data_IF_725816523561
#
_entry.id   IF_725816523561
#
_cell.length_a   1.000
_cell.length_b   1.000
_cell.length_c   1.000
_cell.angle_alpha   90.00
_cell.angle_beta   90.00
_cell.angle_gamma   90.00
#
_symmetry.space_group_name_H-M   'P 1'
#
loop_
_entity.id
_entity.type
_entity.pdbx_description
1 polymer ?
#
# COMPACT_ATOMS: atom_id res chain seq x y z
N UNK A 1 21.22 -15.07 8.35
CA UNK A 1 19.94 -14.68 8.13
C UNK A 1 19.49 -14.21 6.71
N UNK A 2 18.56 -14.66 5.58
CA UNK A 2 18.14 -14.09 4.59
C UNK A 2 16.08 -13.23 5.08
N UNK A 3 16.82 -11.87 5.07
CA UNK A 3 15.22 -11.52 5.59
C UNK A 3 14.69 -11.49 3.92
N UNK A 4 13.52 -12.17 3.97
CA UNK A 4 12.72 -12.15 2.64
C UNK A 4 12.22 -10.78 2.75
N UNK A 5 12.30 -9.89 1.57
CA UNK A 5 11.50 -8.38 1.91
C UNK A 5 10.32 -8.72 1.47
N UNK A 6 9.55 -8.63 2.39
CA UNK A 6 7.80 -8.56 1.75
C UNK A 6 7.32 -7.12 0.88
N UNK A 7 6.84 -7.60 0.09
CA UNK A 7 6.77 -6.90 -0.89
C UNK A 7 5.50 -6.33 -0.65
N UNK A 8 4.83 -4.66 -0.27
CA UNK A 8 3.79 -3.75 0.13
C UNK A 8 2.72 -4.44 -1.50
N UNK A 9 1.45 -5.35 -0.83
CA UNK A 9 1.03 -5.55 -2.19
C UNK A 9 -0.31 -4.55 -2.15
N UNK A 10 -0.43 -4.16 -3.18
CA UNK A 10 -1.30 -2.68 -3.41
C UNK A 10 -2.02 -3.11 -3.20
N UNK A 11 -3.71 -3.10 -2.95
CA UNK A 11 -4.47 -3.02 -2.11
C UNK A 11 -5.58 -3.77 -3.25
N UNK A 12 -5.24 -5.02 -3.25
CA UNK A 12 -6.30 -5.83 -4.82
C UNK A 12 -7.53 -5.62 -4.20
N UNK A 13 -8.33 -4.31 -4.92
CA UNK A 13 -9.79 -4.44 -4.84
C UNK A 13 -10.61 -5.14 -6.10
N UNK A 14 -11.10 -6.45 -5.77
CA UNK A 14 -12.03 -7.35 -6.45
C UNK A 14 -13.22 -6.17 -6.97
N UNK A 15 -13.30 -5.87 -8.25
CA UNK A 15 -14.71 -5.53 -8.11
C UNK A 15 -15.86 -6.46 -8.61
N UNK A 16 -17.09 -6.65 -7.72
CA UNK A 16 -18.08 -7.50 -7.98
C UNK A 16 -18.91 -7.05 -8.88
N UNK A 17 -19.35 -7.92 -10.13
CA UNK A 17 -20.68 -7.29 -10.77
C UNK A 17 -21.52 -7.34 -9.68
N UNK A 18 -22.60 -6.25 -10.03
CA UNK A 18 -23.68 -7.53 -9.34
C UNK A 18 -24.85 -8.12 -10.09
N UNK A 19 -25.78 -8.77 -9.55
CA UNK A 19 -26.52 -9.96 -9.96
C UNK A 19 -26.84 -9.82 -11.61
N UNK A 20 -26.41 -10.44 -12.69
CA UNK A 20 -25.89 -10.93 -14.20
C UNK A 20 -26.57 -12.02 -14.52
N UNK A 21 -26.91 -12.35 -15.63
CA UNK A 21 -27.24 -13.58 -16.11
C UNK A 21 -25.85 -14.14 -16.61
N UNK A 22 -25.67 -15.58 -16.81
CA UNK A 22 -24.44 -15.99 -17.04
C UNK A 22 -24.28 -15.58 -18.53
N UNK A 23 -25.01 -15.80 -19.20
CA UNK A 23 -25.14 -15.42 -20.80
C UNK A 23 -24.72 -14.04 -20.77
N UNK A 24 -25.03 -13.19 -20.02
CA UNK A 24 -24.50 -11.60 -20.48
C UNK A 24 -22.73 -11.22 -19.64
N UNK A 25 -22.96 -12.29 -18.57
CA UNK A 25 -21.68 -12.43 -18.09
C UNK A 25 -20.22 -12.96 -19.18
N UNK A 26 -20.84 -14.06 -19.75
CA UNK A 26 -20.41 -14.42 -20.97
C UNK A 26 -19.55 -13.74 -22.04
N UNK A 27 -20.92 -12.91 -22.26
CA UNK A 27 -20.53 -12.32 -23.80
C UNK A 27 -20.02 -10.85 -23.45
N UNK A 28 -19.93 -9.93 -21.71
CA UNK A 28 -19.15 -9.51 -21.33
C UNK A 28 -16.93 -9.88 -21.12
N UNK A 29 -17.28 -11.09 -21.14
CA UNK A 29 -15.64 -11.51 -21.38
C UNK A 29 -15.17 -11.23 -22.89
N UNK A 30 -15.76 -12.13 -23.58
CA UNK A 30 -15.43 -11.93 -24.96
C UNK A 30 -14.81 -10.63 -25.50
N UNK A 31 -16.29 -9.66 -25.13
CA UNK A 31 -16.48 -8.28 -25.65
C UNK A 31 -14.87 -7.24 -25.13
N UNK A 32 -14.67 -7.67 -23.87
CA UNK A 32 -13.47 -6.91 -22.98
C UNK A 32 -12.05 -7.74 -23.26
N UNK A 33 -12.05 -9.11 -24.00
CA UNK A 33 -10.96 -9.44 -23.49
C UNK A 33 -9.92 -9.59 -24.69
N UNK A 34 -10.65 -8.89 -26.30
CA UNK A 34 -9.95 -8.71 -27.02
C UNK A 34 -9.58 -7.54 -27.17
N UNK A 35 -9.70 -6.53 -26.12
CA UNK A 35 -8.43 -5.39 -25.92
C UNK A 35 -7.72 -5.36 -25.10
N UNK A 36 -8.00 -6.65 -24.35
CA UNK A 36 -6.52 -7.04 -23.05
C UNK A 36 -5.59 -8.55 -24.64
N UNK A 37 -6.07 -8.48 -25.23
CA UNK A 37 -4.92 -9.91 -25.83
C UNK A 37 -3.70 -9.62 -26.09
N UNK A 38 -4.03 -8.43 -26.53
CA UNK A 38 -2.70 -8.02 -27.14
C UNK A 38 -1.04 -8.13 -25.76
N UNK A 39 -1.28 -9.04 -24.78
CA UNK A 39 0.06 -8.97 -23.90
C UNK A 39 0.25 -9.82 -23.23
N UNK A 40 -1.04 -11.09 -22.99
CA UNK A 40 -0.31 -12.33 -22.08
C UNK A 40 -0.47 -13.37 -22.82
N UNK A 41 0.21 -14.68 -22.23
CA UNK A 41 0.47 -15.32 -22.65
C UNK A 41 -0.46 -16.65 -22.26
N UNK A 42 -1.36 -15.94 -20.73
CA UNK A 42 -2.68 -16.48 -20.08
C UNK A 42 -4.04 -16.71 -21.17
N UNK A 43 -4.17 -17.10 -21.79
CA UNK A 43 -5.36 -17.16 -22.45
C UNK A 43 -6.63 -17.24 -21.44
N UNK A 44 -6.75 -17.34 -20.21
CA UNK A 44 -7.94 -17.49 -19.65
C UNK A 44 -7.72 -16.08 -18.67
N UNK A 45 -9.56 -15.53 -19.12
CA UNK A 45 -9.86 -14.42 -19.33
C UNK A 45 -11.20 -14.55 -18.16
N UNK A 46 -11.84 -13.96 -17.21
CA UNK A 46 -12.53 -14.54 -15.86
C UNK A 46 -13.57 -13.00 -15.44
N UNK A 47 -14.66 -12.76 -14.71
CA UNK A 47 -15.28 -11.98 -13.68
C UNK A 47 -15.62 -12.27 -12.42
N UNK A 48 -16.33 -11.82 -11.87
CA UNK A 48 -16.98 -12.07 -10.75
C UNK A 48 -17.98 -11.26 -10.78
N UNK A 49 -19.59 -12.18 -9.93
CA UNK A 49 -20.80 -11.39 -10.21
C UNK A 49 -21.39 -11.93 -9.21
N UNK A 50 -22.10 -11.18 -8.52
CA UNK A 50 -23.54 -12.01 -7.52
C UNK A 50 -24.37 -13.30 -8.13
N UNK A 51 -24.26 -13.75 -7.55
CA UNK A 51 -25.59 -14.72 -7.57
C UNK A 51 -26.78 -14.57 -7.15
N UNK A 52 -28.22 -15.25 -7.32
CA UNK A 52 -29.42 -14.97 -7.45
C UNK A 52 -29.40 -15.87 -5.79
N UNK A 53 -28.22 -16.45 -5.32
CA UNK A 53 -28.59 -17.26 -4.13
C UNK A 53 -27.25 -16.34 -2.92
N UNK A 54 -28.23 -15.75 -2.13
CA UNK A 54 -27.65 -15.05 -1.18
C UNK A 54 -26.55 -15.43 -0.78
N UNK A 55 -25.33 -14.28 -0.68
CA UNK A 55 -24.03 -14.64 -0.14
C UNK A 55 -22.95 -15.75 -1.23
N UNK A 56 -23.78 -15.79 -2.74
CA UNK A 56 -23.04 -16.13 -3.47
C UNK A 56 -22.31 -15.52 -4.33
N UNK A 57 -21.00 -15.69 -4.36
CA UNK A 57 -20.43 -15.32 -5.76
C UNK A 57 -20.26 -16.37 -7.19
N UNK A 58 -20.18 -15.96 -8.27
CA UNK A 58 -20.14 -16.85 -9.70
C UNK A 58 -18.60 -16.36 -10.18
N UNK A 59 -17.85 -17.02 -10.06
CA UNK A 59 -16.61 -16.43 -11.05
C UNK A 59 -17.00 -17.35 -12.34
N UNK A 60 -17.32 -16.51 -13.58
CA UNK A 60 -17.59 -16.69 -14.89
C UNK A 60 -16.00 -16.97 -15.77
N UNK A 61 -15.72 -17.87 -16.77
CA UNK A 61 -14.56 -17.73 -17.31
C UNK A 61 -14.46 -18.07 -19.03
N UNK A 62 -14.04 -17.36 -19.24
CA UNK A 62 -13.66 -17.92 -20.78
C UNK A 62 -12.37 -18.03 -21.30
N UNK A 63 -11.57 -19.29 -21.87
CA UNK A 63 -10.07 -19.43 -22.38
C UNK A 63 -10.12 -19.24 -24.13
N UNK A 64 -9.25 -18.26 -24.52
CA UNK A 64 -8.79 -18.56 -25.75
C UNK A 64 -8.27 -19.56 -26.40
N UNK A 65 -9.13 -19.78 -27.39
CA UNK A 65 -8.35 -20.83 -28.26
C UNK A 65 -8.11 -20.55 -29.56
N UNK A 66 -7.09 -20.35 -30.08
CA UNK A 66 -6.56 -19.78 -31.31
C UNK A 66 -7.27 -20.54 -32.83
N UNK A 67 -7.16 -21.84 -32.59
CA UNK A 67 -7.17 -23.11 -33.25
C UNK A 67 -8.63 -23.65 -33.72
N UNK A 68 -9.48 -23.10 -32.61
CA UNK A 68 -11.16 -23.50 -32.39
C UNK A 68 -11.73 -22.46 -33.55
N UNK A 69 -12.94 -23.14 -34.18
CA UNK A 69 -13.96 -22.36 -34.77
C UNK A 69 -14.19 -21.09 -34.17
N UNK A 70 -14.70 -21.41 -32.90
CA UNK A 70 -14.90 -20.21 -31.48
C UNK A 70 -14.22 -20.13 -30.88
N UNK A 71 -13.09 -19.09 -31.07
CA UNK A 71 -12.19 -18.62 -30.53
C UNK A 71 -12.03 -19.04 -28.81
N UNK A 72 -13.43 -19.13 -28.48
CA UNK A 72 -13.47 -18.47 -26.57
C UNK A 72 -14.73 -19.73 -26.61
N UNK A 73 -14.06 -20.33 -25.48
CA UNK A 73 -14.44 -21.81 -24.90
C UNK A 73 -14.62 -21.48 -23.51
N UNK A 74 -15.98 -21.11 -23.23
CA UNK A 74 -16.52 -21.22 -21.92
C UNK A 74 -15.76 -22.44 -20.86
N UNK A 75 -15.67 -21.73 -19.79
CA UNK A 75 -15.25 -22.69 -18.83
C UNK A 75 -16.74 -23.02 -17.49
N UNK A 76 -16.38 -24.31 -17.02
CA UNK A 76 -17.63 -24.47 -16.00
C UNK A 76 -17.79 -23.27 -14.62
N UNK A 77 -18.76 -22.82 -14.57
CA UNK A 77 -18.68 -21.80 -13.33
C UNK A 77 -17.96 -22.04 -12.19
N UNK A 78 -17.24 -21.58 -11.41
CA UNK A 78 -16.71 -21.67 -10.01
C UNK A 78 -17.74 -20.66 -9.26
N UNK A 79 -18.58 -21.36 -8.11
CA UNK A 79 -19.19 -20.90 -7.18
C UNK A 79 -18.60 -21.08 -5.81
N UNK A 80 -18.54 -19.79 -4.91
CA UNK A 80 -18.14 -19.27 -3.62
C UNK A 80 -18.82 -18.87 -2.58
N UNK A 81 -19.35 -19.43 -1.64
CA UNK A 81 -20.28 -19.02 -0.55
C UNK A 81 -19.50 -17.99 0.43
N UNK A 82 -19.51 -16.68 0.96
CA UNK A 82 -19.07 -15.96 1.64
C UNK A 82 -19.43 -16.33 3.23
N UNK A 83 -18.94 -16.46 3.93
CA UNK A 83 -19.31 -17.21 5.32
C UNK A 83 -18.67 -16.19 6.39
N UNK A 84 -19.45 -16.41 7.54
CA UNK A 84 -18.31 -15.84 8.58
C UNK A 84 -17.00 -16.15 8.92
N UNK A 85 -17.21 -17.34 8.58
CA UNK A 85 -15.60 -18.04 8.74
C UNK A 85 -14.43 -17.81 7.09
N UNK A 86 -15.04 -17.18 6.27
CA UNK A 86 -14.52 -16.73 5.00
C UNK A 86 -15.06 -17.56 3.51
N UNK A 87 -14.61 -18.02 2.77
CA UNK A 87 -14.57 -18.02 1.60
C UNK A 87 -15.25 -20.17 1.21
N UNK A 88 -16.19 -20.59 1.41
CA UNK A 88 -16.57 -21.87 1.25
C UNK A 88 -16.98 -22.25 -0.47
N UNK A 89 -16.44 -23.52 -0.90
CA UNK A 89 -17.06 -23.77 -2.31
C UNK A 89 -18.06 -24.11 -2.19
N UNK A 90 -18.93 -23.75 -3.27
CA UNK A 90 -20.20 -24.40 -3.88
C UNK A 90 -20.45 -25.31 -4.06
N UNK A 91 -21.33 -26.58 -3.27
CA UNK A 91 -21.86 -27.67 -3.34
C UNK A 91 -22.94 -28.18 -4.57
N UNK A 92 -22.71 -28.20 -5.65
CA UNK A 92 -23.59 -28.48 -6.71
C UNK A 92 -24.74 -29.31 -6.48
N UNK A 93 -23.98 -30.51 -5.50
CA UNK A 93 -25.10 -31.63 -5.20
C UNK A 93 -26.17 -31.71 -3.72
N UNK A 94 -25.38 -30.30 -3.47
CA UNK A 94 -26.28 -29.90 -1.36
C UNK A 94 -25.83 -28.52 -1.65
N UNK A 95 -26.73 -28.01 -2.42
CA UNK A 95 -27.07 -26.25 -2.20
C UNK A 95 -27.59 -25.94 -1.28
N UNK A 96 -27.12 -26.76 -0.47
CA UNK A 96 -27.70 -25.79 1.11
C UNK A 96 -26.90 -25.17 1.57
N UNK A 97 -27.46 -23.43 1.73
CA UNK A 97 -26.40 -22.59 2.50
C UNK A 97 -25.75 -23.19 3.64
N UNK A 98 -24.14 -23.15 3.70
CA UNK A 98 -23.38 -23.48 4.70
C UNK A 98 -24.07 -22.52 6.32
N UNK A 99 -23.54 -22.98 7.36
CA UNK A 99 -24.09 -21.50 8.52
C UNK A 99 -23.24 -20.56 8.63
N UNK A 100 -24.02 -19.72 8.89
CA UNK A 100 -23.01 -18.13 9.16
C UNK A 100 -23.08 -17.35 7.74
N UNK A 101 -23.60 -17.94 6.37
CA UNK A 101 -23.60 -17.47 5.21
C UNK A 101 -23.93 -15.69 5.48
N UNK A 102 -23.08 -14.68 4.50
CA UNK A 102 -23.36 -13.49 4.87
C UNK A 102 -23.36 -12.83 3.33
N UNK A 103 -24.67 -11.65 3.34
CA UNK A 103 -24.79 -11.26 1.80
C UNK A 103 -23.62 -10.52 1.30
N UNK A 104 -23.68 -10.55 -0.37
CA UNK A 104 -22.30 -9.62 -0.30
C UNK A 104 -22.77 -8.83 -0.77
N UNK A 105 -22.28 -7.69 0.43
CA UNK A 105 -21.84 -6.46 0.72
C UNK A 105 -20.82 -5.76 0.87
N UNK A 106 -20.52 -4.30 0.69
CA UNK A 106 -19.17 -3.56 1.21
C UNK A 106 -19.25 -3.90 2.97
N UNK A 107 -19.77 -3.95 3.72
CA UNK A 107 -19.62 -3.78 5.32
C UNK A 107 -19.27 -5.32 5.65
N UNK A 108 -19.34 -6.29 4.63
CA UNK A 108 -19.52 -7.57 5.40
C UNK A 108 -18.16 -8.48 3.97
N UNK A 109 -17.48 -7.91 3.85
CA UNK A 109 -16.71 -7.34 2.52
C UNK A 109 -14.91 -7.35 3.53
N UNK A 110 -14.99 -7.91 4.87
CA UNK A 110 -13.64 -7.54 5.15
C UNK A 110 -12.64 -7.66 4.46
N UNK A 111 -11.10 -7.16 4.98
CA UNK A 111 -9.93 -7.17 4.20
C UNK A 111 -9.17 -8.77 4.24
N UNK A 112 -10.05 -9.67 4.93
CA UNK A 112 -9.61 -10.94 5.41
C UNK A 112 -10.21 -11.91 4.57
N UNK A 113 -11.62 -11.32 4.24
CA UNK A 113 -12.26 -12.13 3.17
C UNK A 113 -11.71 -11.85 1.64
N UNK A 114 -11.18 -10.90 1.38
CA UNK A 114 -10.60 -10.41 0.39
C UNK A 114 -9.43 -10.70 0.20
N UNK A 115 -8.34 -11.08 1.10
CA UNK A 115 -7.13 -11.89 1.25
C UNK A 115 -7.29 -13.55 0.80
N UNK A 116 -8.11 -13.99 1.10
CA UNK A 116 -8.75 -15.08 1.26
C UNK A 116 -9.06 -15.51 -0.03
N UNK A 117 -9.82 -14.71 -0.16
CA UNK A 117 -10.87 -14.45 -2.16
C UNK A 117 -9.75 -14.49 -2.86
N UNK A 118 -8.01 -13.90 -3.09
CA UNK A 118 -7.22 -13.76 -3.76
C UNK A 118 -6.64 -14.78 -3.78
N UNK A 119 -6.16 -15.24 -2.95
CA UNK A 119 -5.55 -16.53 -2.09
C UNK A 119 -6.10 -17.97 -2.78
N UNK A 120 -7.36 -18.28 -2.78
CA UNK A 120 -8.12 -19.34 -3.66
C UNK A 120 -8.73 -19.07 -5.15
N UNK A 121 -8.42 -17.74 -5.23
CA UNK A 121 -8.40 -17.66 -6.90
C UNK A 121 -7.08 -18.12 -7.52
N UNK A 122 -5.88 -17.28 -7.06
CA UNK A 122 -4.34 -17.70 -7.25
C UNK A 122 -3.88 -18.91 -7.29
N UNK A 123 -4.89 -19.86 -6.12
CA UNK A 123 -3.97 -21.22 -6.16
C UNK A 123 -5.11 -22.20 -6.63
N UNK A 124 -6.22 -21.79 -6.96
CA UNK A 124 -7.23 -22.85 -7.95
C UNK A 124 -6.82 -23.28 -8.89
N UNK A 125 -7.12 -24.30 -9.70
CA UNK A 125 -7.16 -24.88 -10.93
C UNK A 125 -8.75 -24.65 -11.88
N UNK A 126 -8.68 -23.47 -12.61
CA UNK A 126 -7.47 -22.88 -13.25
C UNK A 126 -7.21 -21.78 -12.29
N UNK A 127 -5.95 -21.73 -12.57
CA UNK A 127 -5.34 -20.55 -11.84
C UNK A 127 -5.79 -19.03 -12.21
N UNK A 128 -6.62 -18.39 -11.77
CA UNK A 128 -6.96 -17.04 -12.14
C UNK A 128 -6.98 -15.46 -11.93
N UNK A 129 -4.80 -15.27 -12.95
CA UNK A 129 -4.71 -14.15 -13.10
C UNK A 129 -5.79 -12.83 -12.75
N UNK A 130 -5.01 -11.86 -11.92
CA UNK A 130 -6.08 -10.62 -11.64
C UNK A 130 -5.65 -9.56 -13.28
N UNK A 131 -4.41 -9.90 -14.02
CA UNK A 131 -4.55 -9.06 -15.14
C UNK A 131 -5.23 -9.32 -15.84
N UNK A 132 -6.04 -10.82 -15.77
CA UNK A 132 -7.29 -10.88 -17.03
C UNK A 132 -8.68 -10.95 -16.56
N UNK A 133 -8.71 -10.10 -14.99
CA UNK A 133 -9.97 -10.49 -14.96
C UNK A 133 -10.59 -8.90 -15.68
N UNK A 134 -11.99 -9.27 -15.63
CA UNK A 134 -12.86 -7.90 -16.44
C UNK A 134 -13.70 -7.70 -15.33
N UNK A 135 -13.91 -6.28 -14.88
CA UNK A 135 -14.33 -5.74 -14.22
C UNK A 135 -15.03 -4.32 -14.54
N UNK A 136 -15.96 -3.82 -13.63
CA UNK A 136 -17.34 -2.84 -14.32
C UNK A 136 -16.46 -1.61 -14.90
N UNK A 137 -15.44 -0.77 -13.88
CA UNK A 137 -14.85 0.06 -14.52
C UNK A 137 -14.07 -0.02 -15.67
N UNK A 138 -13.55 -1.55 -16.19
CA UNK A 138 -12.71 -1.41 -17.40
C UNK A 138 -12.64 -1.00 -18.58
N UNK A 139 -13.79 -0.55 -19.04
CA UNK A 139 -14.22 0.46 -20.18
C UNK A 139 -13.66 1.41 -20.03
N UNK A 140 -13.97 2.27 -19.04
CA UNK A 140 -13.41 3.61 -18.49
C UNK A 140 -12.01 3.55 -18.00
N UNK A 141 -11.40 3.05 -17.53
CA UNK A 141 -9.72 2.76 -17.63
C UNK A 141 -9.02 2.51 -19.34
N UNK A 142 -10.12 1.63 -20.04
CA UNK A 142 -9.19 1.38 -21.27
C UNK A 142 -9.58 2.82 -21.99
N UNK A 143 -11.19 3.46 -21.62
CA UNK A 143 -11.00 5.04 -22.60
C UNK A 143 -9.99 6.27 -21.63
N UNK A 144 -9.61 5.76 -20.77
CA UNK A 144 -9.14 7.10 -20.17
C UNK A 144 -7.32 7.15 -20.82
N UNK A 145 -6.94 5.27 -20.54
CA UNK A 145 -5.45 4.75 -21.32
C UNK A 145 -5.36 5.69 -22.95
N UNK A 146 -6.40 5.50 -23.77
CA UNK A 146 -6.60 5.56 -24.34
C UNK A 146 -6.79 7.59 -25.15
N UNK A 147 -7.42 8.06 -24.31
CA UNK A 147 -7.05 9.51 -23.96
C UNK A 147 -5.58 10.07 -23.42
N UNK A 148 -5.51 9.60 -23.14
CA UNK A 148 -3.42 9.80 -22.57
C UNK A 148 -2.51 9.30 -23.74
N UNK A 149 -2.90 8.45 -24.69
CA UNK A 149 -2.70 8.11 -25.41
C UNK A 149 -2.66 8.63 -26.97
N UNK A 150 -3.67 8.79 -27.09
CA UNK A 150 -4.26 9.94 -28.40
C UNK A 150 -3.86 11.50 -28.04
N UNK A 151 -3.97 12.09 -26.79
CA UNK A 151 -3.00 13.20 -26.21
C UNK A 151 -1.29 12.98 -26.85
N UNK A 152 -0.72 12.27 -26.57
CA UNK A 152 0.65 12.26 -26.76
C UNK A 152 0.86 12.14 -28.33
N UNK A 153 0.16 12.00 -29.54
CA UNK A 153 0.00 11.74 -30.60
C UNK A 153 0.11 12.43 -31.09
N UNK A 154 -0.63 14.04 -30.86
CA UNK A 154 -1.17 15.00 -31.05
C UNK A 154 -0.58 16.24 -30.10
N UNK A 155 1.18 16.30 -31.04
CA UNK A 155 1.69 17.64 -30.28
C UNK A 155 1.24 19.42 -30.19
N UNK A 156 0.08 19.31 -30.99
CA UNK A 156 -0.55 20.60 -31.30
C UNK A 156 -1.07 20.76 -29.99
N UNK A 157 -0.71 21.44 -29.16
CA UNK A 157 -1.51 22.13 -28.26
C UNK A 157 -3.10 22.08 -27.33
N UNK A 158 -3.75 21.46 -27.51
CA UNK A 158 -5.12 21.50 -27.55
C UNK A 158 -5.66 20.42 -26.19
N UNK A 159 -5.44 20.85 -25.17
CA UNK A 159 -5.93 20.35 -23.96
C UNK A 159 -7.03 19.01 -24.22
N UNK A 160 -6.14 17.76 -23.94
CA UNK A 160 -7.28 16.97 -24.52
C UNK A 160 -8.82 16.80 -23.78
N UNK A 161 -9.72 16.58 -23.96
CA UNK A 161 -10.99 16.77 -23.19
C UNK A 161 -10.21 15.30 -21.81
N UNK A 162 -10.07 15.75 -20.76
CA UNK A 162 -10.27 14.90 -19.80
C UNK A 162 -11.12 13.67 -19.79
N UNK A 163 -10.55 12.50 -19.54
CA UNK A 163 -11.88 11.40 -19.87
C UNK A 163 -12.10 11.81 -19.11
N UNK A 164 -13.81 11.64 -18.70
CA UNK A 164 -14.59 11.30 -17.13
C UNK A 164 -14.27 10.09 -16.83
N UNK A 165 -14.81 10.36 -15.46
CA UNK A 165 -14.75 9.42 -13.91
C UNK A 165 -15.87 8.39 -14.60
N UNK A 166 -16.08 6.90 -13.92
CA UNK A 166 -16.89 6.31 -13.86
C UNK A 166 -17.84 6.86 -13.27
N UNK A 167 -19.33 6.49 -14.03
CA UNK A 167 -20.60 6.96 -12.82
C UNK A 167 -20.92 6.07 -11.43
N UNK A 168 -20.77 6.59 -10.66
CA UNK A 168 -21.28 5.61 -10.00
C UNK A 168 -22.09 4.21 -10.00
N UNK A 169 -23.14 4.40 -10.71
CA UNK A 169 -24.13 3.46 -11.10
C UNK A 169 -23.50 2.27 -11.87
N UNK A 170 -22.52 2.76 -12.58
CA UNK A 170 -21.21 1.60 -13.45
C UNK A 170 -20.27 0.66 -12.53
N UNK A 171 -20.05 1.31 -10.98
CA UNK A 171 -19.06 0.57 -10.66
C UNK A 171 -19.68 -0.62 -9.76
N UNK A 172 -18.67 -1.28 -9.67
CA UNK A 172 -18.89 -2.90 -8.90
C UNK A 172 -19.55 -2.63 -7.24
N UNK A 173 -19.65 -3.64 -6.73
CA UNK A 173 -20.11 -3.82 -5.40
C UNK A 173 -19.14 -2.84 -4.02
N UNK A 174 -17.76 -3.84 -4.70
CA UNK A 174 -16.45 -3.02 -4.59
C UNK A 174 -15.89 -2.02 -5.68
N UNK A 175 -15.63 -1.12 -5.70
CA UNK A 175 -15.12 0.15 -6.69
C UNK A 175 -13.48 -0.28 -6.56
N UNK A 176 -12.75 -0.32 -6.99
CA UNK A 176 -11.37 0.03 -7.35
C UNK A 176 -11.27 1.30 -7.05
N UNK A 177 -12.23 2.19 -7.61
CA UNK A 177 -11.96 3.75 -6.79
C UNK A 177 -12.78 4.02 -5.32
N UNK A 178 -13.07 2.90 -4.85
CA UNK A 178 -13.97 3.08 -3.45
C UNK A 178 -12.96 3.80 -1.52
N UNK A 179 -13.03 5.26 -1.51
CA UNK A 179 -11.71 5.05 -0.57
C UNK A 179 -12.33 4.81 0.94
N UNK A 180 -12.85 3.51 0.94
CA UNK A 180 -13.47 2.89 2.06
C UNK A 180 -13.23 1.85 2.81
N UNK A 181 -12.06 1.17 2.09
CA UNK A 181 -11.42 -0.13 2.57
C UNK A 181 -10.28 0.47 3.68
N UNK A 182 -10.22 0.35 5.01
CA UNK A 182 -8.93 0.92 5.77
C UNK A 182 -7.30 0.11 5.33
N UNK A 183 -7.06 1.01 4.38
CA UNK A 183 -5.46 0.72 4.80
C UNK A 183 -5.10 0.23 5.84
N UNK A 184 -4.64 -0.60 6.32
CA UNK A 184 -4.11 -0.99 7.44
C UNK A 184 -2.50 -1.05 6.99
N UNK A 185 -2.05 0.04 8.13
CA UNK A 185 -0.54 -0.31 8.05
C UNK A 185 -0.67 -1.26 8.97
N UNK A 186 0.38 -2.24 9.34
CA UNK A 186 0.80 -3.08 10.20
C UNK A 186 1.37 -2.60 11.11
N UNK A 187 0.80 -2.25 12.20
CA UNK A 187 1.54 -1.66 13.84
C UNK A 187 2.25 -3.43 14.10
N UNK A 188 3.54 -3.53 13.86
CA UNK A 188 4.49 -3.93 14.91
C UNK A 188 4.24 -4.40 16.14
N UNK A 189 3.97 -5.76 16.91
CA UNK A 189 4.25 -5.82 18.43
C UNK A 189 5.67 -5.23 18.98
N UNK A 190 5.76 -4.40 20.13
CA UNK A 190 6.75 -4.35 20.81
C UNK A 190 7.52 -5.14 21.27
N UNK A 191 8.62 -5.95 21.14
CA UNK A 191 9.57 -6.64 21.69
C UNK A 191 10.14 -6.07 22.50
N UNK A 192 10.55 -6.62 23.80
CA UNK A 192 11.23 -6.14 24.61
C UNK A 192 12.37 -6.21 24.45
N UNK A 193 13.48 -5.09 24.68
CA UNK A 193 14.59 -5.28 24.85
C UNK A 193 14.96 -5.61 26.07
N UNK A 194 15.86 -6.85 26.28
CA UNK A 194 17.05 -7.48 26.93
C UNK A 194 18.19 -6.04 26.62
N UNK A 195 18.47 -5.68 28.03
CA UNK A 195 20.19 -4.85 27.87
C UNK A 195 20.94 -6.25 28.26
N UNK A 196 21.77 -6.63 27.24
CA UNK A 196 23.17 -7.16 27.10
C UNK A 196 24.14 -5.74 27.07
N UNK A 197 24.82 -5.64 28.23
CA UNK A 197 25.94 -4.74 28.48
C UNK A 197 27.62 -5.68 27.95
N UNK A 198 28.51 -4.89 27.42
CA UNK A 198 29.54 -5.54 27.18
C UNK A 198 30.38 -5.76 28.07
N UNK A 199 31.43 -6.85 28.52
CA UNK A 199 31.96 -6.67 29.89
C UNK A 199 33.83 -5.89 29.84
N UNK A 200 33.93 -5.33 30.79
CA UNK A 200 35.36 -4.01 31.28
C UNK A 200 36.23 -5.31 31.64
N UNK A 201 37.03 -5.68 31.39
CA UNK A 201 38.48 -6.28 32.30
C UNK A 201 39.12 -5.59 33.36
N UNK A 202 38.71 -6.12 34.70
CA UNK A 202 39.95 -5.93 35.61
C UNK A 202 41.16 -7.08 35.99
N UNK A 203 42.07 -7.24 35.88
CA UNK A 203 42.98 -8.07 36.43
C UNK A 203 42.91 -8.64 37.91
N UNK A 204 42.72 -9.47 38.45
CA UNK A 204 43.55 -10.16 39.90
C UNK A 204 43.40 -11.24 40.30
N UNK A 205 44.39 -12.26 40.27
CA UNK A 205 44.24 -13.52 40.92
C UNK A 205 44.81 -13.62 42.27
N UNK A 206 45.38 -14.74 43.02
CA UNK A 206 44.39 -15.85 43.60
C UNK A 206 44.26 -16.32 45.05
N UNK A 207 43.85 -17.50 45.70
CA UNK A 207 42.85 -18.22 45.96
C UNK A 207 43.12 -18.69 47.38
N UNK A 208 41.71 -19.10 47.61
CA UNK A 208 41.63 -19.87 48.96
C UNK A 208 40.42 -20.81 49.22
N UNK A 209 41.14 -22.25 49.42
CA UNK A 209 39.57 -23.07 49.30
C UNK A 209 38.62 -22.92 50.35
N UNK A 210 37.68 -23.65 50.31
CA UNK A 210 36.49 -24.49 50.85
C UNK A 210 34.93 -25.21 50.28
N UNK A 211 35.16 -26.65 50.66
CA UNK A 211 34.13 -27.09 49.66
C UNK A 211 33.00 -27.28 51.01
N UNK A 212 31.75 -27.84 49.82
CA UNK A 212 30.40 -28.45 50.36
C UNK A 212 29.79 -28.11 51.81
N UNK A 213 28.48 -28.40 51.45
CA UNK A 213 27.42 -29.10 51.01
C UNK A 213 26.08 -28.78 51.29
N UNK A 214 24.63 -29.37 49.84
CA UNK A 214 23.87 -29.55 50.38
C UNK A 214 22.13 -29.18 51.24
N UNK A 215 21.37 -28.30 50.66
CA UNK A 215 19.86 -28.43 50.47
C UNK A 215 18.79 -29.01 52.10
N UNK A 216 17.80 -28.73 51.38
CA UNK A 216 16.68 -27.72 52.68
C UNK A 216 15.63 -28.18 53.58
N UNK A 217 14.42 -27.53 53.56
CA UNK A 217 13.13 -27.81 53.83
C UNK A 217 12.23 -26.48 54.26
N UNK A 218 11.00 -26.80 53.30
CA UNK A 218 9.54 -25.62 53.47
C UNK A 218 8.78 -25.58 54.93
N UNK A 219 7.78 -24.76 55.05
CA UNK A 219 6.28 -25.39 55.95
C UNK A 219 6.55 -24.02 56.99
N UNK A 220 5.40 -23.38 57.00
CA UNK A 220 4.21 -23.57 57.12
C UNK A 220 3.07 -21.90 56.26
N UNK A 221 2.17 -22.09 55.80
CA UNK A 221 0.80 -21.72 55.84
C UNK A 221 0.20 -21.76 56.95
N UNK A 222 -1.26 -20.57 56.98
CA UNK A 222 -2.22 -20.55 57.80
C UNK A 222 -2.30 -19.40 58.86
N UNK A 223 -3.82 -19.14 59.25
CA UNK A 223 -4.65 -18.44 57.70
C UNK A 223 -5.20 -17.03 58.74
N UNK A 224 -6.67 -17.17 58.25
CA UNK A 224 -7.29 -15.61 58.31
C UNK A 224 -8.54 -15.54 59.29
N UNK A 225 -8.50 -14.16 59.04
CA UNK A 225 -9.73 -13.63 59.73
C UNK A 225 -10.56 -12.12 59.25
N UNK A 226 -11.79 -12.11 58.53
CA UNK A 226 -12.36 -11.16 57.75
C UNK A 226 -13.12 -9.63 59.52
N UNK A 227 -13.25 -8.55 59.00
CA UNK A 227 -14.46 -7.61 59.17
C UNK A 227 -14.06 -6.90 58.04
N UNK A 228 -15.66 -6.70 58.40
CA UNK A 228 -16.38 -5.26 57.23
C UNK A 228 -16.28 -3.85 57.81
N UNK A 229 -16.35 -3.10 57.09
CA UNK A 229 -17.39 -1.74 57.22
C UNK A 229 -16.99 -0.63 57.48
N UNK A 230 -17.37 0.52 56.79
CA UNK A 230 -17.46 1.97 57.09
C UNK A 230 -16.74 2.87 57.06
N UNK A 231 -16.48 3.75 56.35
CA UNK A 231 -16.68 5.34 55.85
C UNK A 231 -16.29 6.39 55.37
N UNK A 232 -16.73 7.02 54.71
CA UNK A 232 -16.01 8.02 53.90
C UNK A 232 -16.58 9.39 54.97
N UNK A 233 -15.82 10.87 54.91
CA UNK A 233 -14.84 11.22 53.62
C UNK A 233 -14.06 11.97 54.33
N UNK A 234 -12.94 12.95 53.80
CA UNK A 234 -12.53 14.39 53.85
C UNK A 234 -11.28 14.82 52.99
N UNK A 235 -11.98 15.71 52.05
CA UNK A 235 -10.95 16.74 51.79
C UNK A 235 -9.49 17.32 51.92
N UNK A 236 -8.62 17.83 52.29
CA UNK A 236 -7.41 18.57 51.95
C UNK A 236 -6.18 18.31 51.50
N UNK A 237 -5.36 18.60 50.55
CA UNK A 237 -5.39 20.24 49.73
C UNK A 237 -3.65 20.57 49.44
N UNK A 238 -4.37 20.63 48.15
CA UNK A 238 -3.03 21.23 46.98
C UNK A 238 -1.56 21.65 47.65
N UNK A 239 -0.81 21.35 46.72
CA UNK A 239 0.19 21.97 46.79
C UNK A 239 1.38 21.73 44.99
N UNK A 240 1.34 22.56 44.40
CA UNK A 240 2.00 23.02 43.14
C UNK A 240 3.69 22.99 43.54
N UNK A 241 4.05 22.15 42.59
CA UNK A 241 5.85 22.14 42.22
C UNK A 241 5.99 22.41 40.42
N UNK A 242 5.76 23.09 39.88
CA UNK A 242 6.47 23.93 38.28
C UNK A 242 7.51 23.01 37.93
N UNK A 243 8.04 22.45 36.92
CA UNK A 243 9.29 21.85 36.71
C UNK A 243 9.28 22.36 35.36
N UNK A 244 9.64 23.60 34.81
CA UNK A 244 10.16 24.05 33.33
C UNK A 244 11.07 23.26 33.60
N UNK A 245 11.41 22.80 32.15
CA UNK A 245 12.76 21.88 31.44
C UNK A 245 12.01 21.86 29.73
N UNK A 246 12.36 22.37 28.72
CA UNK A 246 13.49 22.52 27.68
C UNK A 246 12.11 21.84 26.64
N UNK A 247 12.47 22.13 24.96
CA UNK A 247 11.41 21.35 24.03
C UNK A 247 12.03 20.26 23.58
N UNK A 248 11.27 18.96 23.58
CA UNK A 248 11.07 17.87 22.93
C UNK A 248 11.29 18.73 21.92
N UNK A 249 12.76 18.23 20.64
CA UNK A 249 12.60 17.93 19.35
C UNK A 249 12.47 16.92 18.82
N UNK A 250 11.32 17.03 18.30
CA UNK A 250 10.25 15.84 17.86
C UNK A 250 11.27 15.30 16.48
N UNK A 251 11.61 14.24 16.90
CA UNK A 251 12.50 13.86 15.72
C UNK A 251 11.32 13.58 14.56
N UNK A 252 11.06 14.15 13.81
CA UNK A 252 9.84 13.83 12.46
C UNK A 252 9.95 12.01 12.01
N UNK A 253 9.26 11.71 12.25
CA UNK A 253 9.15 10.69 11.99
C UNK A 253 9.19 10.28 10.29
N UNK A 254 10.37 9.86 9.77
CA UNK A 254 10.41 9.44 8.00
C UNK A 254 9.62 9.02 6.88
N UNK A 255 7.97 9.36 7.63
CA UNK A 255 7.10 8.39 7.33
C UNK A 255 7.30 9.30 5.39
N UNK A 256 7.96 8.91 4.39
CA UNK A 256 7.54 9.05 3.13
C UNK A 256 7.23 7.66 2.22
N UNK A 257 6.08 7.75 1.51
CA UNK A 257 5.42 6.46 0.94
C UNK A 257 6.59 6.59 0.08
N UNK A 258 7.38 6.02 -0.37
CA UNK A 258 8.21 5.36 -1.46
C UNK A 258 8.43 3.90 -1.78
N UNK A 259 7.80 3.99 -2.60
CA UNK A 259 7.62 1.80 -2.77
C UNK A 259 8.74 1.65 -3.06
N UNK A 260 10.23 1.68 -3.33
CA UNK A 260 11.25 1.47 -3.07
C UNK A 260 12.29 2.03 -2.24
N UNK A 261 11.48 2.97 -0.67
CA UNK A 261 12.73 3.48 0.13
C UNK A 261 13.88 2.15 0.91
N UNK A 262 14.72 2.61 0.33
CA UNK A 262 15.92 1.94 1.18
C UNK A 262 16.73 2.89 2.35
N UNK A 263 16.30 2.38 3.73
CA UNK A 263 17.18 2.72 3.90
C UNK A 263 18.97 2.53 4.61
N UNK A 264 19.18 1.44 4.02
CA UNK A 264 20.78 0.91 3.94
C UNK A 264 21.20 1.05 2.86
N UNK A 265 22.32 1.52 2.44
CA UNK A 265 23.25 1.57 1.33
C UNK A 265 23.64 0.29 0.53
N UNK A 266 23.82 -0.65 1.30
CA UNK A 266 24.38 -1.99 1.07
C UNK A 266 23.48 -3.25 0.28
N UNK A 267 21.93 -2.44 0.56
CA UNK A 267 20.32 -2.99 -0.22
C UNK A 267 20.14 -2.62 -1.37
N UNK A 268 20.62 -1.51 -2.20
CA UNK A 268 20.43 -0.81 -3.41
C UNK A 268 20.75 -1.94 -4.59
N UNK A 269 19.97 -2.01 -5.61
CA UNK A 269 20.05 -2.55 -6.54
C UNK A 269 20.85 -1.69 -7.58
N UNK A 270 21.81 -2.95 -8.20
CA UNK A 270 23.39 -2.24 -8.90
C UNK A 270 22.08 -2.18 -10.42
N UNK A 271 22.63 -0.65 -10.70
CA UNK A 271 22.47 0.00 -12.04
C UNK A 271 23.14 0.53 -13.13
N UNK A 272 22.58 0.23 -14.14
CA UNK A 272 23.67 0.26 -15.40
C UNK A 272 24.16 1.64 -15.27
N UNK A 273 23.89 2.56 -14.83
CA UNK A 273 24.07 3.88 -15.30
C UNK A 273 24.00 4.96 -13.75
N UNK A 274 24.69 5.50 -13.50
CA UNK A 274 25.99 6.50 -12.59
C UNK A 274 25.12 7.68 -13.36
N UNK A 275 24.31 8.05 -12.74
CA UNK A 275 24.08 10.02 -13.07
C UNK A 275 25.18 11.11 -12.65
N UNK A 276 25.53 12.03 -13.67
CA UNK A 276 26.80 12.83 -13.01
C UNK A 276 26.46 13.42 -11.66
N UNK A 277 27.11 13.69 -11.30
CA UNK A 277 26.51 14.68 -9.50
C UNK A 277 27.15 15.64 -9.57
N UNK A 278 27.65 16.88 -10.99
CA UNK A 278 28.26 18.23 -10.92
C UNK A 278 26.64 19.12 -10.38
N UNK A 279 26.64 19.06 -8.82
CA UNK A 279 25.93 19.99 -8.53
C UNK A 279 24.64 19.49 -7.32
N UNK A 280 24.86 18.48 -7.08
CA UNK A 280 24.54 17.59 -6.06
C UNK A 280 24.66 18.24 -4.55
N UNK A 281 24.11 18.29 -3.49
CA UNK A 281 24.91 18.31 -2.25
C UNK A 281 25.70 17.60 -1.87
N UNK A 282 26.78 17.27 -1.20
CA UNK A 282 28.35 16.46 -1.58
C UNK A 282 27.42 15.61 -0.42
N UNK A 283 26.44 15.28 0.58
CA UNK A 283 26.27 14.18 1.29
C UNK A 283 25.45 13.19 0.41
N UNK A 284 25.00 13.47 -0.79
CA UNK A 284 24.28 12.83 -1.92
C UNK A 284 25.42 12.13 -2.75
N UNK A 285 26.48 12.04 -2.97
CA UNK A 285 27.98 12.28 -3.72
C UNK A 285 28.11 10.33 -3.73
N UNK A 286 27.68 10.37 -2.82
CA UNK A 286 28.32 8.77 -2.06
C UNK A 286 27.08 7.84 -1.86
N UNK A 287 26.09 7.66 -2.46
CA UNK A 287 24.35 7.24 -2.12
C UNK A 287 24.39 7.04 -4.26
N UNK A 288 23.91 5.88 -4.16
CA UNK A 288 23.37 5.44 -5.41
C UNK A 288 22.41 4.48 -5.28
N UNK A 289 21.52 4.86 -7.05
CA UNK A 289 19.85 3.83 -6.89
C UNK A 289 18.99 4.28 -6.14
N UNK A 290 17.92 3.71 -5.42
CA UNK A 290 16.72 4.03 -4.71
C UNK A 290 17.71 4.43 -3.59
N UNK A 291 18.61 4.10 -2.44
CA UNK A 291 18.88 4.78 -1.23
C UNK A 291 19.13 6.62 -1.84
N UNK A 292 19.81 6.93 -2.70
CA UNK A 292 19.88 7.98 -3.48
C UNK A 292 18.86 9.67 -3.69
N UNK A 293 17.74 8.03 -4.38
CA UNK A 293 16.28 9.06 -4.81
C UNK A 293 15.35 8.84 -3.37
N UNK A 294 15.61 7.90 -2.02
CA UNK A 294 14.61 8.30 -0.80
C UNK A 294 15.40 9.19 -0.40
N UNK A 295 16.80 9.39 0.09
CA UNK A 295 17.73 10.63 0.94
C UNK A 295 17.04 12.05 -0.15
N UNK A 296 17.15 12.34 -1.18
CA UNK A 296 16.57 13.23 -1.91
C UNK A 296 15.37 13.60 -1.22
N UNK A 297 14.69 12.60 -1.38
CA UNK A 297 12.46 12.88 -0.67
C UNK A 297 12.41 13.06 0.76
N UNK A 298 13.34 12.72 1.32
CA UNK A 298 13.97 12.94 2.83
C UNK A 298 13.94 14.58 2.76
N UNK A 299 15.18 14.70 2.17
CA UNK A 299 15.46 16.31 1.91
C UNK A 299 14.37 17.39 1.61
N UNK A 300 13.53 16.61 0.55
CA UNK A 300 12.75 17.40 0.10
C UNK A 300 11.41 17.56 0.95
N UNK A 301 11.15 16.20 1.51
CA UNK A 301 9.93 16.42 2.49
C UNK A 301 10.55 17.42 3.28
N UNK A 302 11.37 17.39 3.85
CA UNK A 302 11.99 17.94 4.93
C UNK A 302 12.09 19.95 4.82
N UNK A 303 12.38 20.54 3.73
CA UNK A 303 12.24 21.43 3.22
C UNK A 303 10.74 21.94 3.14
N UNK A 304 9.98 20.82 1.96
CA UNK A 304 8.31 21.18 2.05
C UNK A 304 7.72 21.68 3.30
N UNK A 305 8.08 20.64 4.47
CA UNK A 305 7.17 20.81 5.53
C UNK A 305 7.95 21.90 6.69
N UNK A 306 8.57 23.16 5.53
CA UNK A 306 8.77 24.50 5.94
C UNK A 306 7.74 25.69 6.00
N UNK A 307 6.53 25.19 4.77
CA UNK A 307 6.29 25.84 4.46
C UNK A 307 4.76 26.18 5.11
N UNK A 308 4.37 27.71 5.39
CA UNK A 308 3.38 27.65 6.61
C UNK A 308 1.96 28.66 5.17
N UNK A 309 2.16 28.72 4.41
CA UNK A 309 1.34 29.60 3.43
C UNK A 309 1.53 28.33 1.66
N UNK A 310 0.19 28.78 0.98
CA UNK A 310 -0.02 28.18 0.00
C UNK A 310 1.10 28.69 -1.28
N UNK A 311 1.30 30.11 -0.92
CA UNK A 311 2.20 30.12 -1.80
C UNK A 311 4.12 30.27 -1.46
N UNK A 312 3.83 29.98 -0.14
CA UNK A 312 5.67 29.61 0.28
C UNK A 312 5.62 28.04 -0.28
N UNK A 313 4.57 27.50 -0.11
CA UNK A 313 4.73 25.91 -0.70
C UNK A 313 5.42 25.90 -2.06
N UNK A 314 4.55 26.33 -2.59
CA UNK A 314 4.62 26.99 -4.70
C UNK A 314 6.28 27.37 -4.54
N UNK A 315 6.69 27.97 -4.07
CA UNK A 315 8.63 28.77 -3.90
C UNK A 315 8.75 28.13 -3.72
N UNK A 316 8.73 27.14 -2.67
CA UNK A 316 9.99 25.71 -2.16
C UNK A 316 9.76 24.66 -3.06
N UNK A 317 8.56 24.41 -3.88
CA UNK A 317 8.35 23.24 -4.32
C UNK A 317 9.63 24.20 -5.57
N UNK A 318 9.18 25.05 -6.33
CA UNK A 318 9.42 25.65 -7.31
C UNK A 318 11.44 25.25 -7.38
N UNK A 319 11.83 25.96 -6.56
CA UNK A 319 12.96 25.98 -6.13
C UNK A 319 13.53 24.32 -5.96
N UNK A 320 12.98 23.42 -5.32
CA UNK A 320 13.70 22.35 -5.18
C UNK A 320 13.44 21.15 -6.71
N UNK A 321 12.30 21.98 -7.61
CA UNK A 321 12.32 21.39 -8.85
C UNK A 321 12.89 21.96 -10.16
N UNK A 322 13.59 23.21 -9.70
CA UNK A 322 13.50 24.04 -11.31
C UNK A 322 14.91 25.10 -10.50
N UNK A 323 16.17 25.46 -11.58
CA UNK A 323 17.22 25.92 -11.34
C UNK A 323 16.65 27.23 -11.25
N UNK A 324 17.18 27.83 -9.78
CA UNK A 324 16.89 29.51 -9.59
C UNK A 324 15.36 29.28 -9.07
N UNK A 325 14.51 28.35 -9.36
CA UNK A 325 13.10 28.06 -9.07
C UNK A 325 12.28 28.51 -10.77
N UNK A 326 13.10 28.77 -11.61
CA UNK A 326 12.29 28.74 -12.92
C UNK A 326 12.30 27.82 -13.50
N UNK A 327 11.01 27.47 -14.27
CA UNK A 327 10.93 26.29 -15.51
C UNK A 327 11.65 26.81 -16.60
N UNK A 328 11.99 27.87 -16.70
CA UNK A 328 12.90 28.12 -17.67
C UNK A 328 14.13 27.98 -17.84
N UNK A 329 14.98 27.99 -16.78
CA UNK A 329 15.77 27.75 -16.29
C UNK A 329 16.73 26.24 -16.09
N UNK A 330 15.83 25.08 -16.30
CA UNK A 330 16.27 23.17 -16.33
C UNK A 330 15.42 23.00 -14.99
N UNK A 331 15.91 21.86 -14.79
CA UNK A 331 15.88 20.65 -13.51
C UNK A 331 17.44 21.09 -12.21
N UNK A 332 16.39 20.93 -11.14
CA UNK A 332 17.66 21.23 -10.72
C UNK A 332 18.30 19.53 -10.51
N UNK A 333 19.62 19.31 -10.43
CA UNK A 333 20.14 17.85 -10.35
C UNK A 333 19.27 17.04 -9.26
N UNK A 334 19.17 17.37 -8.30
CA UNK A 334 18.39 16.27 -7.16
C UNK A 334 16.72 15.72 -8.13
N UNK A 335 15.95 16.77 -8.53
CA UNK A 335 14.88 16.29 -9.38
C UNK A 335 14.85 15.80 -10.26
N UNK A 336 15.97 16.29 -11.57
CA UNK A 336 16.28 15.20 -12.55
C UNK A 336 16.81 13.76 -11.85
N UNK A 337 17.35 13.85 -10.68
CA UNK A 337 17.73 12.04 -10.07
C UNK A 337 16.48 11.46 -9.64
N UNK A 338 15.04 12.04 -9.47
CA UNK A 338 13.75 11.53 -8.91
C UNK A 338 12.79 11.34 -10.64
N UNK A 339 12.98 11.92 -11.41
CA UNK A 339 12.52 12.04 -13.39
C UNK A 339 12.85 11.20 -13.58
N UNK A 340 14.17 10.77 -13.34
CA UNK A 340 14.98 9.70 -14.22
C UNK A 340 14.49 8.25 -13.55
N UNK A 341 13.97 7.42 -14.71
CA UNK A 341 13.66 6.05 -14.55
C UNK A 341 14.86 5.15 -14.45
N UNK A 342 14.41 4.09 -13.23
CA UNK A 342 15.53 3.22 -13.84
C UNK A 342 15.27 1.93 -14.40
N UNK A 343 14.65 1.91 -15.47
CA UNK A 343 14.49 1.07 -16.38
C UNK A 343 14.29 1.67 -17.87
N UNK A 344 15.52 0.45 -18.14
CA UNK A 344 15.02 0.64 -19.99
C UNK A 344 13.98 1.22 -20.87
N UNK A 345 13.12 0.72 -20.27
CA UNK A 345 11.36 1.01 -21.10
C UNK A 345 11.10 2.35 -20.59
N UNK A 346 11.70 3.42 -19.26
CA UNK A 346 11.55 4.27 -19.07
C UNK A 346 11.67 5.49 -19.94
N UNK A 347 13.37 5.08 -19.87
CA UNK A 347 14.71 5.93 -20.47
C UNK A 347 13.98 5.85 -22.46
N UNK A 348 13.87 4.97 -23.24
CA UNK A 348 13.22 4.61 -24.46
C UNK A 348 12.67 5.72 -24.85
N UNK A 349 11.33 6.01 -24.00
CA UNK A 349 10.34 6.93 -24.05
C UNK A 349 10.61 8.41 -24.04
N UNK A 350 11.49 8.61 -23.57
CA UNK A 350 11.92 10.38 -23.83
C UNK A 350 11.28 11.23 -22.63
N UNK A 351 10.88 12.31 -23.61
CA UNK A 351 10.71 13.61 -22.48
C UNK A 351 9.26 14.01 -22.12
N UNK A 352 8.44 12.63 -22.62
CA UNK A 352 7.04 12.11 -22.33
C UNK A 352 6.60 11.42 -20.65
N UNK A 353 8.05 10.86 -20.50
CA UNK A 353 8.54 9.86 -19.36
C UNK A 353 7.17 9.52 -18.30
N UNK A 354 6.44 8.63 -18.57
CA UNK A 354 5.51 8.03 -17.12
C UNK A 354 6.46 8.82 -15.72
N UNK A 355 5.80 9.16 -14.86
CA UNK A 355 5.41 9.45 -13.87
C UNK A 355 6.55 8.30 -12.90
N UNK A 356 7.82 8.34 -12.30
CA UNK A 356 8.47 7.66 -11.97
C UNK A 356 7.34 7.27 -10.07
N UNK A 357 7.99 6.34 -9.81
CA UNK A 357 7.51 5.96 -8.54
C UNK A 357 7.84 6.74 -7.46
N UNK A 358 9.12 7.79 -7.51
CA UNK A 358 10.00 8.17 -6.86
C UNK A 358 9.13 10.20 -7.23
N UNK A 359 8.90 10.25 -8.55
CA UNK A 359 7.76 11.58 -9.03
C UNK A 359 6.55 11.43 -8.22
N UNK A 360 5.82 10.60 -8.53
CA UNK A 360 4.64 10.29 -7.49
C UNK A 360 4.69 10.53 -6.24
N UNK A 361 5.36 9.88 -5.27
CA UNK A 361 6.08 10.18 -3.67
C UNK A 361 6.41 11.89 -3.57
N UNK A 362 6.93 12.33 -4.37
CA UNK A 362 7.19 14.11 -4.11
C UNK A 362 5.83 14.93 -4.58
N UNK A 363 5.08 13.82 -5.25
CA UNK A 363 3.62 14.72 -5.61
C UNK A 363 2.95 14.41 -4.01
N UNK A 364 2.46 13.45 -3.46
CA UNK A 364 2.30 12.85 -2.42
C UNK A 364 2.21 13.50 -1.24
N UNK A 365 3.61 14.06 -1.17
CA UNK A 365 4.62 15.36 0.20
C UNK A 365 3.92 16.34 -0.21
N UNK A 366 3.64 16.73 -1.11
CA UNK A 366 3.10 18.35 -1.60
C UNK A 366 1.66 18.07 -1.37
N UNK A 367 0.91 17.06 -1.77
CA UNK A 367 0.01 17.05 -1.34
C UNK A 367 -0.58 16.90 -0.02
N UNK A 368 -0.07 16.63 0.92
CA UNK A 368 0.04 16.21 2.09
C UNK A 368 0.35 17.58 2.96
N UNK A 369 1.03 18.25 2.56
CA UNK A 369 1.41 19.36 3.27
C UNK A 369 0.69 20.91 2.81
N UNK A 370 -0.25 20.87 1.42
CA UNK A 370 -1.33 21.46 1.23
C UNK A 370 -2.17 21.48 1.75
N UNK A 371 -2.86 20.27 2.46
CA UNK A 371 -3.87 20.06 3.48
C UNK A 371 -3.58 20.41 5.14
N UNK A 372 -2.57 20.08 5.25
CA UNK A 372 -2.40 20.51 6.50
C UNK A 372 -1.90 22.46 6.76
N UNK A 373 -1.49 22.99 5.39
CA UNK A 373 -1.92 24.13 5.44
C UNK A 373 -2.94 24.92 5.23
N UNK A 374 -4.43 24.04 4.79
CA UNK A 374 -5.55 24.32 4.82
C UNK A 374 -6.02 24.24 6.10
N UNK A 375 -5.86 23.23 6.53
CA UNK A 375 -6.32 22.46 7.75
C UNK A 375 -5.75 23.65 9.59
N UNK A 376 -4.53 24.40 8.86
CA UNK A 376 -4.26 24.76 10.02
C UNK A 376 -5.20 26.51 9.60
N UNK A 377 -5.45 27.01 8.89
CA UNK A 377 -5.96 27.66 8.50
C UNK A 377 -7.71 27.91 8.38
N UNK A 378 -8.11 26.85 8.31
CA UNK A 378 -9.36 26.60 8.83
C UNK A 378 -9.91 26.48 10.54
N UNK A 379 -8.89 26.68 11.37
CA UNK A 379 -8.77 25.94 12.84
C UNK A 379 -8.28 27.50 13.67
N UNK A 380 -7.93 28.72 12.58
CA UNK A 380 -8.11 30.12 13.12
C UNK A 380 -9.15 30.88 13.31
N UNK A 381 -10.44 30.67 12.33
CA UNK A 381 -11.82 30.96 12.65
C UNK A 381 -12.48 30.27 13.56
#
# INVERSE_FOLDING_TARGET
>A
MQFKTEKTEQEISFDIYPIKDSRAAQNLIVENAQKLISKFDNRLFWLLRESNQEGVITIESRRYNGTAPNKWEPQNPKRLWLTETGWQDFDYNDPKPPKGVLAITKDNLTLEHIRALKDKLATGNPSYSLENMIYPELKWDIKKREAVQCSRDKNNGIFGKLARDCPNEEKGIIGRSDPALPVMIKQLPSEHVTSTALPVMIKQLPPEHVTSTVLPVMIKQLPPEHVTSTALPVNRGRSTQEKIEAPLQKKASSDIHYEYEVHDSNKSRNHTFAASYRGMKEQLHTLKGDHLKTQILLNFKSEINKATSTEDLKKIVDKLKYKEGDPKKGLTEEYAVIKTGQGHATKLLGPLGLQTSSDKALDAIIKDQENNIKAANTCKH
#
